data_IF_822531379790
#
_entry.id   IF_822531379790
#
_cell.length_a   1.000
_cell.length_b   1.000
_cell.length_c   1.000
_cell.angle_alpha   90.00
_cell.angle_beta   90.00
_cell.angle_gamma   90.00
#
_symmetry.space_group_name_H-M   'P 1'
#
loop_
_entity.id
_entity.type
_entity.pdbx_description
1 polymer ?
#
# COMPACT_ATOMS: atom_id res chain seq x y z
N UNK A 1 -14.63 2.88 -18.14
CA UNK A 1 -15.04 3.09 -16.67
C UNK A 1 -15.85 2.16 -16.16
N UNK A 2 -17.51 2.10 -16.59
CA UNK A 2 -18.37 0.80 -15.96
C UNK A 2 -17.73 -0.46 -15.98
N UNK A 3 -16.94 -1.14 -17.10
CA UNK A 3 -16.37 -2.58 -17.01
C UNK A 3 -15.36 -2.73 -15.63
N UNK A 4 -14.83 -1.20 -15.60
CA UNK A 4 -13.93 -1.35 -13.95
C UNK A 4 -14.44 -1.89 -13.08
N UNK A 5 -15.33 -0.44 -12.78
CA UNK A 5 -15.69 -0.35 -11.64
C UNK A 5 -17.14 -1.50 -11.33
N UNK A 6 -17.89 -2.77 -12.41
CA UNK A 6 -18.03 -3.62 -11.79
C UNK A 6 -17.20 -5.38 -11.97
N UNK A 7 -16.23 -5.06 -12.20
CA UNK A 7 -14.60 -5.94 -12.02
C UNK A 7 -14.18 -5.68 -10.38
N UNK A 8 -14.27 -4.81 -9.61
CA UNK A 8 -14.13 -4.06 -8.25
C UNK A 8 -15.44 -4.60 -7.67
N UNK A 9 -14.92 -5.98 -6.66
CA UNK A 9 -15.81 -6.59 -5.78
C UNK A 9 -16.85 -7.89 -6.53
N UNK A 10 -16.53 -8.45 -7.77
CA UNK A 10 -17.20 -9.42 -8.21
C UNK A 10 -18.30 -8.74 -8.63
N UNK A 11 -19.37 -7.85 -8.89
CA UNK A 11 -20.53 -7.23 -8.88
C UNK A 11 -21.33 -7.94 -10.08
N UNK A 12 -22.16 -8.08 -10.62
CA UNK A 12 -23.01 -9.01 -11.52
C UNK A 12 -23.20 -7.55 -12.46
N UNK A 13 -22.84 -8.29 -13.58
CA UNK A 13 -22.49 -7.70 -15.73
C UNK A 13 -24.02 -6.72 -15.65
N UNK A 14 -24.58 -7.42 -14.91
CA UNK A 14 -26.46 -6.67 -14.85
C UNK A 14 -26.37 -5.12 -13.99
N UNK A 15 -25.12 -5.33 -13.54
CA UNK A 15 -25.68 -4.12 -12.55
C UNK A 15 -25.33 -2.46 -13.30
N UNK A 16 -26.18 -1.49 -12.92
CA UNK A 16 -26.08 -0.59 -13.83
C UNK A 16 -25.52 0.49 -12.73
N UNK A 17 -24.20 1.54 -13.54
CA UNK A 17 -22.95 2.27 -12.93
C UNK A 17 -23.39 3.43 -13.86
N UNK A 18 -23.08 4.63 -13.08
CA UNK A 18 -23.42 5.55 -13.13
C UNK A 18 -22.57 6.75 -12.18
N UNK A 19 -21.57 7.52 -13.37
CA UNK A 19 -20.79 8.33 -12.84
C UNK A 19 -21.97 9.51 -11.79
N UNK A 20 -21.66 9.77 -10.95
CA UNK A 20 -22.52 10.41 -9.89
C UNK A 20 -21.34 11.98 -10.32
N UNK A 21 -20.01 11.90 -9.90
CA UNK A 21 -19.49 13.16 -9.05
C UNK A 21 -17.76 12.32 -9.66
N UNK A 22 -17.24 13.29 -10.03
CA UNK A 22 -15.38 12.94 -9.52
C UNK A 22 -14.55 14.42 -9.72
N UNK A 23 -14.08 14.26 -8.86
CA UNK A 23 -12.73 15.78 -8.29
C UNK A 23 -11.34 15.12 -8.27
N UNK A 24 -10.38 15.96 -8.47
CA UNK A 24 -8.92 15.65 -8.28
C UNK A 24 -8.87 15.93 -7.06
N UNK A 25 -8.01 14.49 -6.07
CA UNK A 25 -8.29 14.91 -4.97
C UNK A 25 -6.72 14.48 -4.49
N UNK A 26 -6.02 15.92 -4.13
CA UNK A 26 -5.12 16.01 -2.88
C UNK A 26 -5.10 15.42 -1.90
N UNK A 27 -4.37 13.97 -1.25
CA UNK A 27 -4.51 13.23 -0.23
C UNK A 27 -2.77 13.47 0.31
N UNK A 28 -2.18 13.55 1.00
CA UNK A 28 -0.93 12.81 1.04
C UNK A 28 0.37 13.07 0.61
N UNK A 29 1.18 13.21 0.67
CA UNK A 29 2.75 14.30 -0.20
C UNK A 29 2.84 13.21 -0.94
N UNK A 30 2.59 11.50 -1.26
CA UNK A 30 3.06 10.49 -2.00
C UNK A 30 2.29 10.90 -3.51
N UNK A 31 1.22 11.60 -3.33
CA UNK A 31 0.89 11.89 -5.03
C UNK A 31 0.50 12.98 -5.98
N UNK A 32 1.55 13.97 -4.76
CA UNK A 32 1.66 15.23 -5.37
C UNK A 32 1.97 15.03 -6.75
N UNK A 33 1.95 16.21 -7.91
CA UNK A 33 2.35 15.97 -9.33
C UNK A 33 1.83 14.87 -9.61
N UNK A 34 1.24 14.10 -9.55
CA UNK A 34 0.93 12.95 -10.20
C UNK A 34 -0.77 12.93 -9.87
N UNK A 35 -1.46 11.82 -10.96
CA UNK A 35 -2.68 12.16 -11.32
C UNK A 35 -3.49 11.52 -9.89
N UNK A 36 -4.68 11.68 -9.46
CA UNK A 36 -5.38 11.19 -8.48
C UNK A 36 -7.00 11.78 -8.55
N UNK A 37 -7.69 10.76 -8.45
CA UNK A 37 -9.27 11.44 -8.82
C UNK A 37 -9.91 10.22 -7.58
N UNK A 38 -10.96 11.06 -6.79
CA UNK A 38 -11.85 10.79 -6.66
C UNK A 38 -13.18 10.69 -7.15
N UNK A 39 -14.15 9.20 -7.48
CA UNK A 39 -14.82 9.05 -8.14
C UNK A 39 -15.86 8.76 -7.23
N UNK A 40 -17.75 9.40 -7.29
CA UNK A 40 -18.61 8.75 -6.60
C UNK A 40 -19.62 8.29 -7.48
N UNK A 41 -20.09 7.25 -7.54
CA UNK A 41 -20.17 6.01 -7.86
C UNK A 41 -21.75 5.49 -7.98
N UNK A 42 -22.71 5.72 -8.23
CA UNK A 42 -23.98 5.07 -8.31
C UNK A 42 -24.40 3.51 -8.47
N UNK A 43 -24.83 2.56 -7.99
CA UNK A 43 -24.53 1.27 -8.39
C UNK A 43 -26.23 0.82 -8.27
N UNK A 44 -26.44 0.45 -9.15
CA UNK A 44 -28.07 -0.29 -9.09
C UNK A 44 -27.64 -1.52 -10.03
N UNK A 45 -28.14 -2.53 -8.20
CA UNK A 45 -27.98 -3.96 -8.57
C UNK A 45 -29.22 -4.45 -9.04
N UNK A 46 -29.37 -5.49 -9.71
CA UNK A 46 -30.75 -6.15 -9.59
C UNK A 46 -31.35 -6.70 -8.77
N UNK A 47 -33.11 -6.29 -9.36
CA UNK A 47 -33.95 -6.09 -8.46
C UNK A 47 -33.96 -4.59 -7.68
N UNK A 48 -33.47 -3.46 -8.05
CA UNK A 48 -33.51 -2.44 -7.53
C UNK A 48 -32.54 -1.57 -6.71
N UNK A 49 -31.81 -2.03 -6.45
CA UNK A 49 -31.04 -2.10 -4.84
C UNK A 49 -29.96 -1.32 -5.52
N UNK A 50 -29.73 0.04 -4.62
CA UNK A 50 -29.13 1.32 -5.19
C UNK A 50 -27.93 1.27 -3.76
N UNK A 51 -26.78 1.45 -4.43
CA UNK A 51 -25.56 2.18 -3.43
C UNK A 51 -25.03 2.95 -4.06
N UNK A 52 -23.65 3.78 -3.30
CA UNK A 52 -23.26 4.25 -3.56
C UNK A 52 -22.03 4.04 -3.25
N UNK A 53 -20.39 3.89 -4.13
CA UNK A 53 -19.48 3.81 -3.84
C UNK A 53 -18.15 4.95 -4.05
N UNK A 54 -17.30 5.09 -3.48
CA UNK A 54 -16.18 5.70 -3.65
C UNK A 54 -15.11 5.24 -3.92
N UNK A 55 -14.95 5.52 -5.27
CA UNK A 55 -13.19 4.87 -6.38
C UNK A 55 -12.20 6.26 -6.00
N UNK A 56 -11.08 5.51 -5.02
CA UNK A 56 -9.93 6.39 -6.02
C UNK A 56 -9.14 5.88 -6.75
N UNK A 57 -8.77 6.56 -7.64
CA UNK A 57 -7.83 6.68 -9.13
C UNK A 57 -6.29 7.53 -8.53
N UNK A 58 -5.46 6.41 -8.54
CA UNK A 58 -3.87 7.01 -8.32
C UNK A 58 -3.21 6.41 -9.33
N UNK A 59 -2.24 7.14 -10.19
CA UNK A 59 -1.17 7.34 -10.92
C UNK A 59 -0.22 6.29 -10.22
N UNK A 60 0.20 5.05 -11.15
CA UNK A 60 0.76 4.59 -10.34
C UNK A 60 2.30 4.46 -11.12
N UNK A 61 3.60 4.86 -10.16
CA UNK A 61 5.14 5.21 -11.21
C UNK A 61 5.89 3.97 -10.72
N UNK A 62 6.90 4.05 -11.59
CA UNK A 62 8.04 3.15 -11.22
C UNK A 62 8.59 3.63 -9.48
N UNK A 63 9.20 2.29 -8.56
CA UNK A 63 9.47 1.94 -7.79
C UNK A 63 10.59 2.93 -7.43
N UNK A 64 10.92 3.54 -6.43
CA UNK A 64 11.90 4.04 -5.82
C UNK A 64 13.23 3.44 -5.36
N UNK A 65 12.81 2.14 -4.64
CA UNK A 65 13.56 0.90 -4.60
C UNK A 65 14.01 0.18 -5.64
N UNK A 66 15.26 -0.35 -5.79
CA UNK A 66 15.48 -1.21 -6.62
C UNK A 66 14.81 -2.59 -6.51
N UNK A 67 14.55 -3.24 -7.67
CA UNK A 67 13.90 -4.73 -7.14
C UNK A 67 15.43 -5.32 -7.32
N UNK A 68 15.31 -6.64 -5.69
CA UNK A 68 15.85 -7.75 -5.42
C UNK A 68 16.16 -8.12 -7.09
N UNK A 69 17.45 -8.69 -6.55
CA UNK A 69 18.21 -9.55 -7.51
C UNK A 69 17.42 -11.30 -8.22
N UNK A 70 16.94 -11.82 -9.12
CA UNK A 70 16.50 -13.02 -9.44
C UNK A 70 14.76 -12.57 -9.03
N UNK A 71 14.15 -11.53 -8.44
CA UNK A 71 12.69 -11.75 -8.49
C UNK A 71 11.74 -10.99 -9.93
N UNK A 72 11.27 -12.06 -10.31
CA UNK A 72 10.39 -11.39 -11.27
C UNK A 72 9.11 -10.36 -10.83
N UNK A 73 9.09 -9.43 -10.77
CA UNK A 73 7.91 -8.36 -10.52
C UNK A 73 7.41 -7.77 -11.82
N UNK A 74 5.93 -7.08 -11.98
CA UNK A 74 5.64 -7.12 -12.97
C UNK A 74 5.88 -5.76 -13.81
N UNK A 75 6.22 -5.42 -14.81
CA UNK A 75 7.07 -4.48 -15.65
C UNK A 75 5.85 -3.16 -14.93
N UNK A 76 4.33 -3.27 -15.11
CA UNK A 76 3.35 -2.27 -15.47
C UNK A 76 3.42 -2.03 -13.71
N UNK A 77 3.36 -0.63 -13.34
CA UNK A 77 3.23 0.67 -12.05
C UNK A 77 2.26 -0.48 -11.64
N UNK A 78 0.95 -0.34 -11.66
CA UNK A 78 -0.28 -0.68 -11.44
C UNK A 78 -0.33 -2.05 -10.97
N UNK A 79 -0.09 -3.01 -11.78
CA UNK A 79 0.00 -4.04 -11.78
C UNK A 79 1.04 -5.11 -11.07
N UNK A 80 1.93 -4.53 -10.19
CA UNK A 80 3.15 -4.45 -9.12
C UNK A 80 2.54 -3.95 -7.72
N UNK A 81 1.89 -2.74 -7.77
CA UNK A 81 1.27 -2.39 -6.94
C UNK A 81 0.39 -3.13 -6.19
N UNK A 82 -0.83 -3.82 -7.45
CA UNK A 82 -1.72 -4.43 -7.12
C UNK A 82 -1.51 -6.04 -6.51
N UNK A 83 -0.10 -6.49 -6.92
CA UNK A 83 0.26 -7.49 -6.98
C UNK A 83 0.84 -7.39 -5.33
N UNK A 84 1.39 -6.84 -5.20
CA UNK A 84 2.44 -6.40 -3.71
C UNK A 84 1.04 -6.24 -2.74
N UNK A 85 -0.26 -5.58 -3.22
CA UNK A 85 -0.91 -5.28 -2.03
C UNK A 85 -1.91 -6.85 -1.87
N UNK A 86 -2.01 -7.61 -2.77
CA UNK A 86 -2.50 -9.01 -2.37
C UNK A 86 -1.67 -9.65 -1.81
N UNK A 87 -0.31 -9.31 -2.11
CA UNK A 87 0.31 -10.40 -0.73
C UNK A 87 0.32 -9.69 0.28
N UNK A 88 0.65 -9.02 0.57
CA UNK A 88 0.44 -7.96 1.98
C UNK A 88 -0.62 -8.42 2.72
N UNK A 89 -2.45 -8.51 1.99
CA UNK A 89 -3.82 -8.50 1.88
C UNK A 89 -4.62 -9.67 1.40
N UNK A 90 -4.43 -10.97 2.23
CA UNK A 90 -5.27 -11.85 1.28
C UNK A 90 -6.84 -11.34 1.40
N UNK A 91 -7.20 -11.30 2.08
CA UNK A 91 -8.36 -10.30 2.43
C UNK A 91 -8.97 -8.73 1.28
N UNK A 92 -8.18 -8.84 0.72
CA UNK A 92 -8.03 -7.52 -0.57
C UNK A 92 -9.30 -8.16 -1.22
N UNK A 93 -9.44 -9.14 -1.83
CA UNK A 93 -10.27 -9.65 -2.97
C UNK A 93 -9.87 -8.58 -4.29
N UNK A 94 -11.27 -8.48 -5.07
CA UNK A 94 -11.54 -7.55 -6.25
C UNK A 94 -11.10 -6.17 -6.37
N UNK A 95 -10.81 -5.15 -4.63
CA UNK A 95 -11.36 -4.12 -4.29
C UNK A 95 -10.33 -3.35 -5.31
N UNK A 96 -8.98 -4.00 -5.67
CA UNK A 96 -8.41 -2.83 -6.36
C UNK A 96 -7.72 -3.50 -7.58
N UNK A 97 -7.26 -2.42 -8.52
CA UNK A 97 -7.35 -3.23 -10.00
C UNK A 97 -6.32 -2.33 -10.49
N UNK A 98 -5.41 -3.14 -11.38
CA UNK A 98 -4.62 -1.79 -12.32
C UNK A 98 -5.25 -1.17 -13.77
N UNK A 99 -5.26 -0.16 -13.76
CA UNK A 99 -5.79 0.33 -14.96
C UNK A 99 -4.89 1.64 -15.58
N UNK A 100 -5.58 1.54 -16.76
CA UNK A 100 -4.53 2.65 -18.03
C UNK A 100 -5.87 4.28 -17.34
N UNK A 101 -5.11 5.28 -16.93
CA UNK A 101 -6.00 6.40 -16.66
C UNK A 101 -5.29 7.56 -17.81
N UNK A 102 -6.14 8.07 -18.53
CA UNK A 102 -5.38 8.92 -19.51
C UNK A 102 -3.91 8.80 -20.17
N UNK A 103 -3.63 7.90 -20.65
CA UNK A 103 -2.34 6.64 -21.09
C UNK A 103 -1.62 6.75 -19.98
N UNK A 104 -1.99 6.93 -19.13
CA UNK A 104 -1.04 6.68 -17.55
C UNK A 104 -1.09 4.89 -16.81
N UNK A 105 -0.22 4.62 -16.54
CA UNK A 105 -0.34 3.57 -15.52
C UNK A 105 -1.07 4.07 -14.26
N UNK A 106 -2.31 3.66 -13.59
CA UNK A 106 -3.08 4.00 -12.22
C UNK A 106 -3.64 2.56 -11.79
N UNK A 107 -4.07 2.82 -10.42
CA UNK A 107 -4.52 1.97 -9.46
C UNK A 107 -5.92 2.52 -9.16
N UNK A 108 -7.09 2.14 -9.17
CA UNK A 108 -8.20 2.04 -9.11
C UNK A 108 -8.85 0.78 -7.75
N UNK A 109 -9.23 1.78 -6.84
CA UNK A 109 -9.57 1.47 -5.47
C UNK A 109 -10.92 1.23 -5.38
N UNK A 110 -11.82 0.74 -4.71
CA UNK A 110 -12.96 0.67 -4.25
C UNK A 110 -12.64 1.55 -2.49
N UNK A 111 -12.93 2.53 -2.19
CA UNK A 111 -12.71 2.82 -0.65
C UNK A 111 -13.99 2.10 0.19
N UNK A 112 -13.85 1.61 1.63
CA UNK A 112 -14.30 0.67 2.17
C UNK A 112 -14.92 2.00 3.47
N UNK A 113 -15.74 1.95 4.60
CA UNK A 113 -16.21 3.04 5.43
C UNK A 113 -15.19 2.62 6.11
N UNK A 114 -14.74 1.42 6.50
CA UNK A 114 -13.94 1.08 7.36
C UNK A 114 -12.26 1.39 7.37
N UNK A 115 -11.93 2.12 5.81
CA UNK A 115 -10.41 2.34 5.92
C UNK A 115 -10.27 3.63 6.66
N UNK A 116 -9.46 3.12 8.26
CA UNK A 116 -9.49 3.96 9.31
C UNK A 116 -7.74 4.38 8.99
N UNK A 117 -7.65 5.66 8.96
CA UNK A 117 -6.29 6.38 9.37
C UNK A 117 -5.63 6.26 10.74
N UNK A 118 -4.99 5.36 10.82
CA UNK A 118 -4.30 5.99 12.19
C UNK A 118 -3.19 7.07 12.38
N UNK A 119 -3.16 7.57 13.31
CA UNK A 119 -3.12 8.93 13.78
C UNK A 119 -1.43 8.34 14.78
N UNK A 120 -0.31 8.14 14.05
CA UNK A 120 0.38 7.33 15.08
C UNK A 120 1.43 8.56 16.06
N UNK A 121 1.24 9.75 15.48
CA UNK A 121 1.83 10.60 16.55
C UNK A 121 0.85 11.26 17.73
N UNK A 122 -0.35 10.79 17.59
CA UNK A 122 -1.31 10.30 18.70
C UNK A 122 -1.01 9.55 19.75
N UNK A 123 -0.15 8.45 19.59
CA UNK A 123 0.11 7.04 20.40
C UNK A 123 0.36 7.09 21.83
N UNK A 124 -0.09 7.12 22.95
CA UNK A 124 0.86 6.33 23.98
C UNK A 124 1.75 5.57 23.75
N UNK A 125 2.90 5.22 24.79
CA UNK A 125 3.49 4.16 24.39
C UNK A 125 3.25 2.65 24.45
N UNK A 126 2.13 2.38 24.91
CA UNK A 126 1.33 1.36 24.81
C UNK A 126 0.92 0.61 23.77
N UNK A 127 0.20 1.48 23.28
CA UNK A 127 -0.66 2.14 22.38
C UNK A 127 0.27 1.56 20.92
N UNK A 128 1.58 2.48 20.50
CA UNK A 128 2.30 2.61 19.92
C UNK A 128 3.44 0.88 19.93
N UNK A 129 3.64 0.45 20.88
CA UNK A 129 4.16 -1.30 21.17
C UNK A 129 3.02 -2.57 20.58
N UNK A 130 1.51 -1.85 21.02
CA UNK A 130 0.50 -2.61 19.92
C UNK A 130 0.09 -2.38 18.60
N UNK A 131 0.43 -1.42 17.82
CA UNK A 131 0.27 -0.90 16.85
C UNK A 131 2.00 -1.71 16.16
N UNK A 132 2.28 -1.59 16.48
CA UNK A 132 4.14 -1.72 16.31
C UNK A 132 4.16 -3.08 16.35
N UNK A 133 3.26 -4.31 17.02
CA UNK A 133 3.66 -5.58 17.12
C UNK A 133 2.60 -6.10 15.76
N UNK A 134 0.88 -5.39 15.96
CA UNK A 134 0.26 -5.89 14.66
C UNK A 134 0.77 -5.89 13.17
N UNK A 135 1.37 -4.47 13.25
CA UNK A 135 2.13 -4.02 11.47
C UNK A 135 2.92 -5.08 11.46
N UNK A 136 4.40 -5.69 12.19
CA UNK A 136 5.37 -6.61 12.24
C UNK A 136 4.56 -7.76 11.91
N UNK A 137 3.30 -8.44 12.11
CA UNK A 137 2.30 -9.04 12.50
C UNK A 137 2.20 -9.30 10.93
N UNK A 138 1.25 -8.02 10.52
CA UNK A 138 0.93 -8.12 8.98
C UNK A 138 2.25 -8.61 7.98
N UNK A 139 3.26 -7.94 8.27
CA UNK A 139 4.20 -8.24 7.46
C UNK A 139 5.01 -9.48 7.49
N UNK A 140 5.25 -10.26 8.62
CA UNK A 140 5.60 -11.17 8.83
C UNK A 140 4.84 -12.24 8.17
N UNK A 141 3.00 -12.25 8.16
CA UNK A 141 2.73 -13.14 7.43
C UNK A 141 2.82 -13.34 5.87
N UNK A 142 2.63 -12.04 5.33
CA UNK A 142 2.97 -11.49 4.18
C UNK A 142 3.92 -12.58 3.78
N UNK A 143 5.21 -12.46 4.12
CA UNK A 143 6.61 -13.05 3.73
C UNK A 143 6.73 -14.08 3.94
N UNK A 144 5.70 -14.35 5.04
CA UNK A 144 5.71 -16.41 5.70
C UNK A 144 4.61 -17.17 4.17
N UNK A 145 4.13 -16.27 3.99
CA UNK A 145 2.64 -16.75 2.68
C UNK A 145 3.73 -16.77 1.27
N UNK A 146 4.79 -16.01 1.23
CA UNK A 146 5.48 -16.03 -0.01
C UNK A 146 6.54 -16.93 -0.12
N UNK A 147 6.75 -17.22 0.81
CA UNK A 147 8.43 -18.51 1.33
C UNK A 147 7.75 -19.78 1.09
N UNK A 148 8.89 -20.67 0.47
CA UNK A 148 8.77 -22.31 0.55
C UNK A 148 8.80 -22.73 2.19
N UNK A 149 8.86 -23.71 1.98
CA UNK A 149 9.03 -24.32 3.56
C UNK A 149 10.59 -24.41 4.26
N UNK A 150 11.15 -24.83 3.19
CA UNK A 150 13.06 -24.76 3.52
C UNK A 150 12.94 -23.24 3.63
N UNK A 151 12.83 -22.20 2.96
CA UNK A 151 13.16 -20.97 3.06
C UNK A 151 12.55 -20.41 4.58
N UNK A 152 11.36 -20.73 4.71
CA UNK A 152 10.78 -20.54 6.26
C UNK A 152 11.29 -20.56 6.89
N UNK A 153 12.09 -22.48 7.13
CA UNK A 153 12.91 -22.54 8.50
C UNK A 153 13.97 -21.89 8.38
N UNK A 154 14.92 -21.47 7.27
CA UNK A 154 15.78 -20.96 7.64
C UNK A 154 15.56 -19.62 7.76
N UNK A 155 14.80 -19.04 7.28
CA UNK A 155 14.66 -17.35 8.00
C UNK A 155 14.16 -17.73 9.39
N UNK A 156 13.47 -18.88 9.86
CA UNK A 156 13.18 -19.02 11.48
C UNK A 156 14.45 -18.94 11.94
N UNK A 157 15.34 -19.67 11.63
CA UNK A 157 16.43 -20.04 11.93
C UNK A 157 17.32 -18.99 12.14
N UNK A 158 17.65 -17.82 11.45
CA UNK A 158 18.37 -16.44 11.31
C UNK A 158 17.36 -15.76 12.20
N UNK A 159 16.40 -15.71 11.99
CA UNK A 159 15.64 -14.63 13.14
C UNK A 159 16.10 -15.42 14.76
N UNK A 160 16.20 -16.54 15.00
CA UNK A 160 16.32 -16.84 16.30
C UNK A 160 17.76 -17.33 16.85
N UNK A 161 18.59 -17.02 16.00
CA UNK A 161 19.80 -16.80 16.24
C UNK A 161 20.48 -15.91 17.15
N UNK A 162 21.24 -16.80 17.96
CA UNK A 162 21.77 -15.93 19.31
C UNK A 162 20.71 -14.92 20.23
N UNK A 163 19.82 -15.55 20.24
CA UNK A 163 18.61 -14.77 20.87
C UNK A 163 18.46 -15.60 21.98
N UNK A 164 18.54 -15.51 23.42
CA UNK A 164 18.26 -15.91 24.67
C UNK A 164 16.25 -15.77 24.33
N UNK A 165 15.39 -16.77 24.93
CA UNK A 165 14.13 -16.36 24.10
C UNK A 165 13.54 -14.86 24.76
N UNK A 166 14.07 -14.34 25.79
CA UNK A 166 13.57 -13.52 26.59
C UNK A 166 13.92 -12.08 25.86
N UNK A 167 14.76 -11.90 24.73
CA UNK A 167 15.74 -10.82 24.62
C UNK A 167 15.30 -10.23 23.15
N UNK A 168 13.95 -10.95 22.85
CA UNK A 168 13.58 -10.16 21.95
C UNK A 168 14.11 -10.15 20.58
N UNK A 169 14.30 -9.21 19.72
CA UNK A 169 14.97 -8.86 18.59
C UNK A 169 16.50 -9.42 18.30
N UNK A 170 16.66 -10.12 17.26
CA UNK A 170 18.22 -10.18 16.92
C UNK A 170 19.09 -8.88 17.07
N UNK A 171 20.06 -8.65 17.42
CA UNK A 171 21.05 -7.84 17.57
C UNK A 171 21.32 -6.86 16.51
N UNK A 172 21.29 -7.52 15.46
CA UNK A 172 21.94 -7.44 13.95
C UNK A 172 20.31 -6.88 13.50
N UNK A 173 19.23 -7.20 13.95
CA UNK A 173 18.21 -6.65 13.61
C UNK A 173 17.76 -4.97 14.16
N UNK A 174 18.15 -5.07 15.01
CA UNK A 174 18.32 -3.99 16.12
C UNK A 174 18.61 -2.60 15.22
N UNK A 175 20.58 -3.01 15.00
CA UNK A 175 21.17 -2.39 14.92
C UNK A 175 21.47 -1.99 13.20
N UNK A 176 20.49 -2.79 12.96
CA UNK A 176 19.88 -2.60 11.17
C UNK A 176 18.78 -1.02 11.16
N UNK A 177 17.77 -1.44 11.81
CA UNK A 177 16.75 0.17 12.36
C UNK A 177 17.24 1.25 12.69
N UNK A 178 18.58 0.90 13.51
CA UNK A 178 18.70 2.22 14.25
C UNK A 178 19.84 2.61 13.07
N UNK A 179 20.52 1.98 12.32
CA UNK A 179 21.52 2.49 10.58
C UNK A 179 20.38 2.77 10.28
N UNK A 180 19.82 2.32 9.43
CA UNK A 180 18.19 3.13 8.26
C UNK A 180 17.81 4.47 9.50
N UNK A 181 17.21 4.21 10.02
CA UNK A 181 16.53 5.45 10.86
C UNK A 181 17.62 6.59 10.46
N UNK A 182 19.18 6.14 10.86
CA UNK A 182 20.13 7.55 11.10
C UNK A 182 20.49 8.14 9.54
N UNK A 183 20.17 6.89 8.68
CA UNK A 183 20.43 7.30 7.05
C UNK A 183 19.51 7.93 6.55
N UNK A 184 18.07 7.77 7.11
CA UNK A 184 17.35 8.66 6.71
C UNK A 184 16.54 9.80 7.04
N UNK A 185 16.98 9.71 8.32
CA UNK A 185 17.16 11.50 8.52
C UNK A 185 18.16 12.21 7.87
N UNK A 186 19.61 11.64 7.99
CA UNK A 186 20.48 12.26 6.98
C UNK A 186 20.15 12.46 5.78
N UNK A 187 19.25 11.75 5.24
CA UNK A 187 18.80 12.00 3.63
C UNK A 187 18.00 13.04 3.22
N UNK A 188 16.44 12.76 4.64
CA UNK A 188 15.46 13.88 4.69
C UNK A 188 16.34 15.15 4.80
N UNK A 189 17.49 15.86 5.75
CA UNK A 189 18.16 17.04 5.85
C UNK A 189 18.93 17.52 4.71
N UNK A 190 19.49 16.29 3.95
CA UNK A 190 20.33 16.61 2.73
C UNK A 190 19.37 17.28 1.60
N UNK A 191 17.98 16.53 1.77
CA UNK A 191 16.95 16.35 0.59
C UNK A 191 16.67 18.66 0.97
N UNK A 192 15.87 18.31 2.08
CA UNK A 192 15.64 19.62 2.86
C UNK A 192 16.42 20.71 2.69
N UNK A 193 17.69 20.99 2.18
CA UNK A 193 18.82 21.75 1.72
C UNK A 193 18.68 21.86 0.34
N UNK A 194 18.46 21.19 -0.06
CA UNK A 194 18.71 20.95 -1.27
C UNK A 194 18.00 22.40 -2.29
N UNK A 195 16.44 22.07 -1.52
CA UNK A 195 15.22 22.33 -1.92
C UNK A 195 14.56 23.35 -1.50
N UNK A 196 15.15 23.72 -0.17
CA UNK A 196 14.95 25.21 0.95
C UNK A 196 15.47 26.45 -0.07
N UNK A 197 16.56 26.70 -0.87
CA UNK A 197 16.51 27.77 -1.96
C UNK A 197 16.03 27.82 -3.21
N UNK A 198 15.10 26.80 -3.52
CA UNK A 198 14.89 26.71 -5.00
C UNK A 198 13.32 27.44 -5.46
N UNK A 199 12.98 27.67 -3.87
CA UNK A 199 11.45 28.81 -3.85
C UNK A 199 11.22 29.92 -3.73
N UNK A 200 12.92 30.69 -4.06
CA UNK A 200 12.84 31.72 -4.32
C UNK A 200 13.49 32.47 -5.52
N UNK A 201 13.25 32.21 -6.76
CA UNK A 201 13.69 31.98 -8.13
C UNK A 201 12.32 32.10 -9.53
#
# INVERSE_FOLDING_TARGET
>A
MRHLVLALNGRSDEAEIRLIDAAYWMKGCSSLGFLRYAALVGITEPGNKRRLALVDLKEAVAPAAPTAPGVAMPSEPAERVVAGARALSPNLGERMLPVRLLGKSAVMRELAPQDLKLDVDQFGREEAVRAAHYLAHVVGKAHGRQMDAETRAAWRTEITRGNDVDEGAPSWLWSSVVELAGRHEVGYLQHCRRYAGQEAA
#
